data_IF_352575540436
#
_entry.id   IF_352575540436
#
_cell.length_a   1.000
_cell.length_b   1.000
_cell.length_c   1.000
_cell.angle_alpha   90.00
_cell.angle_beta   90.00
_cell.angle_gamma   90.00
#
_symmetry.space_group_name_H-M   'P 1'
#
loop_
_entity.id
_entity.type
_entity.pdbx_description
1 polymer ?
#
# COMPACT_ATOMS: atom_id res chain seq x y z
N UNK A 1 22.50 2.58 15.42
CA UNK A 1 22.00 2.48 14.20
C UNK A 1 20.80 3.23 13.98
N UNK A 2 19.88 3.44 13.03
CA UNK A 2 18.49 3.61 12.84
C UNK A 2 17.52 2.85 13.43
N UNK A 3 16.54 2.93 14.00
CA UNK A 3 15.04 1.48 14.54
C UNK A 3 14.44 1.19 13.07
N UNK A 4 14.87 -0.44 12.87
CA UNK A 4 14.06 -1.30 12.20
C UNK A 4 12.72 -0.94 12.45
N UNK A 5 11.81 -0.60 11.58
CA UNK A 5 10.18 -0.79 11.71
C UNK A 5 9.70 -2.34 11.32
N UNK A 6 9.15 -3.00 12.10
CA UNK A 6 8.95 -4.47 11.75
C UNK A 6 7.12 -4.40 11.44
N UNK A 7 6.69 -4.33 10.21
CA UNK A 7 5.09 -4.58 9.78
C UNK A 7 4.44 -6.03 9.83
N UNK A 8 3.60 -6.39 10.00
CA UNK A 8 3.18 -7.90 9.74
C UNK A 8 1.93 -7.61 9.33
N UNK A 9 1.22 -8.05 8.09
CA UNK A 9 -0.13 -8.01 7.69
C UNK A 9 -1.55 -8.60 7.87
N UNK A 10 -2.29 -8.67 7.30
CA UNK A 10 -3.71 -9.69 7.09
C UNK A 10 -3.75 -10.39 8.21
N UNK A 11 -3.20 -9.50 9.49
CA UNK A 11 -4.11 -9.40 10.91
C UNK A 11 -5.49 -9.12 11.01
N UNK A 12 -6.77 -9.89 11.29
CA UNK A 12 -7.81 -9.76 11.03
C UNK A 12 -8.55 -9.76 12.64
N UNK A 13 -8.39 -10.66 13.64
CA UNK A 13 -8.85 -10.84 14.82
C UNK A 13 -8.12 -9.97 15.91
N UNK A 14 -8.81 -9.62 16.95
CA UNK A 14 -8.35 -8.79 18.15
C UNK A 14 -6.84 -9.93 18.86
N UNK A 15 -7.47 -11.18 18.68
CA UNK A 15 -6.31 -12.15 19.17
C UNK A 15 -4.90 -12.39 19.16
N UNK A 16 -5.04 -12.05 17.45
CA UNK A 16 -4.19 -12.31 16.38
C UNK A 16 -2.96 -10.66 16.97
N UNK A 17 -4.06 -9.95 16.92
CA UNK A 17 -3.10 -8.27 16.81
C UNK A 17 -2.75 -8.39 17.94
N UNK A 18 -3.18 -8.64 19.50
CA UNK A 18 -2.28 -8.92 20.70
C UNK A 18 -1.27 -10.28 21.11
N UNK A 19 -1.08 -11.32 19.79
CA UNK A 19 -0.33 -11.94 19.65
C UNK A 19 1.08 -11.07 18.65
N UNK A 20 0.81 -10.39 18.32
CA UNK A 20 1.65 -9.49 17.20
C UNK A 20 2.19 -8.42 18.23
N UNK A 21 1.45 -8.00 18.86
CA UNK A 21 2.02 -6.72 19.94
C UNK A 21 2.92 -7.48 20.91
N UNK A 22 2.40 -8.20 21.75
CA UNK A 22 3.16 -8.93 22.42
C UNK A 22 4.81 -9.73 22.17
N UNK A 23 4.77 -9.89 20.50
CA UNK A 23 5.98 -10.51 20.38
C UNK A 23 6.89 -9.01 19.79
N UNK A 24 6.22 -8.00 20.18
CA UNK A 24 6.91 -6.48 19.68
C UNK A 24 6.70 -6.23 18.00
N UNK A 25 6.27 -6.53 17.12
CA UNK A 25 5.48 -6.03 16.13
C UNK A 25 5.18 -4.24 16.45
N UNK A 26 6.25 -3.52 15.32
CA UNK A 26 5.36 -2.02 15.42
C UNK A 26 4.32 -1.34 14.69
N UNK A 27 4.49 -2.36 13.70
CA UNK A 27 3.11 -2.03 12.91
C UNK A 27 1.81 -3.20 12.74
N UNK A 28 0.34 -3.35 13.07
CA UNK A 28 -0.33 -4.51 12.58
C UNK A 28 -1.05 -3.93 11.75
N UNK A 29 -1.04 -4.81 10.77
CA UNK A 29 -1.81 -4.33 9.34
C UNK A 29 -3.16 -5.31 9.23
N UNK A 30 -4.19 -4.88 9.01
CA UNK A 30 -5.35 -5.43 8.50
C UNK A 30 -5.69 -5.03 6.49
N UNK A 31 -6.68 -5.56 6.56
CA UNK A 31 -7.06 -5.17 4.81
C UNK A 31 -8.43 -5.71 5.08
N UNK A 32 -9.23 -4.37 3.84
CA UNK A 32 -10.40 -4.67 3.89
C UNK A 32 -10.46 -4.78 1.99
N UNK A 33 -10.87 -6.10 1.94
CA UNK A 33 -10.80 -6.61 0.14
C UNK A 33 -12.06 -5.77 -0.47
N UNK A 34 -13.21 -5.87 -0.08
CA UNK A 34 -14.35 -5.18 -0.85
C UNK A 34 -14.75 -3.59 -0.27
N UNK A 35 -14.88 -3.25 -1.23
CA UNK A 35 -15.82 -1.52 -0.86
C UNK A 35 -16.89 -2.25 -0.60
N UNK A 36 -17.99 -3.11 -1.23
CA UNK A 36 -19.20 -3.71 -1.10
C UNK A 36 -19.70 -3.85 0.55
N UNK A 37 -18.80 -4.60 1.01
CA UNK A 37 -18.50 -5.62 2.40
C UNK A 37 -17.55 -4.70 3.40
N UNK A 38 -17.07 -3.32 3.23
CA UNK A 38 -16.23 -2.40 3.74
C UNK A 38 -16.49 -2.54 5.38
N UNK A 39 -17.28 -2.36 5.89
CA UNK A 39 -17.94 -2.49 7.32
C UNK A 39 -17.95 -3.91 8.16
N UNK A 40 -16.81 -4.25 8.56
CA UNK A 40 -16.43 -5.27 8.57
C UNK A 40 -16.24 -5.35 10.55
N UNK A 41 -17.08 -5.69 11.47
CA UNK A 41 -17.28 -5.49 13.24
C UNK A 41 -16.07 -6.26 13.55
N UNK A 42 -15.22 -7.08 12.95
CA UNK A 42 -14.29 -7.88 13.89
C UNK A 42 -13.08 -7.35 13.32
N UNK A 43 -12.51 -6.38 12.22
CA UNK A 43 -11.68 -5.85 11.46
C UNK A 43 -11.68 -4.43 12.63
N UNK A 44 -13.06 -3.98 12.82
CA UNK A 44 -12.94 -2.80 13.55
C UNK A 44 -12.26 -3.16 14.94
N UNK A 45 -13.02 -4.35 15.65
CA UNK A 45 -12.59 -4.67 16.90
C UNK A 45 -11.40 -4.99 17.32
N UNK A 46 -10.56 -5.54 16.22
CA UNK A 46 -8.83 -5.38 15.99
C UNK A 46 -8.00 -4.09 15.69
N UNK A 47 -8.60 -3.77 14.99
CA UNK A 47 -8.27 -2.28 14.55
C UNK A 47 -7.79 -1.74 16.19
N UNK A 48 -9.35 -1.59 17.61
CA UNK A 48 -9.45 -0.82 18.49
C UNK A 48 -8.57 -1.64 19.79
N UNK A 49 -8.33 -2.84 19.56
CA UNK A 49 -7.07 -3.71 20.74
C UNK A 49 -5.54 -2.71 20.17
N UNK A 50 -5.49 -2.60 18.59
CA UNK A 50 -4.22 -2.19 18.72
C UNK A 50 -3.92 -0.63 18.81
N UNK A 51 -5.35 -0.30 19.28
CA UNK A 51 -5.27 1.40 19.74
C UNK A 51 -4.54 1.70 20.84
N UNK A 52 -4.58 0.76 21.71
CA UNK A 52 -4.66 0.48 23.25
C UNK A 52 -3.41 0.09 23.58
N UNK A 53 -2.35 -0.16 22.63
CA UNK A 53 -1.02 -0.50 22.48
C UNK A 53 -0.35 0.23 21.98
N UNK A 54 1.12 0.15 22.51
CA UNK A 54 2.20 1.43 21.86
C UNK A 54 2.38 1.18 20.33
N UNK A 55 1.86 -0.05 19.24
CA UNK A 55 2.08 -0.76 18.33
C UNK A 55 1.11 0.64 17.50
N UNK A 56 1.32 0.32 16.23
CA UNK A 56 0.45 1.00 15.10
C UNK A 56 -0.48 0.58 13.91
N UNK A 57 -1.75 0.68 14.14
CA UNK A 57 -2.60 0.01 13.51
C UNK A 57 -2.37 0.28 11.79
N UNK A 58 -2.52 -0.74 11.10
CA UNK A 58 -2.22 -0.02 9.47
C UNK A 58 -3.77 -0.98 8.48
N UNK A 59 -3.87 -0.02 7.82
CA UNK A 59 -5.54 -0.24 7.23
C UNK A 59 -5.31 -0.50 5.52
N UNK A 60 -5.09 -1.33 4.73
CA UNK A 60 -4.85 -1.34 3.62
C UNK A 60 -6.81 -1.58 2.82
N UNK A 61 -6.77 -0.53 2.18
CA UNK A 61 -7.92 -0.32 1.22
C UNK A 61 -7.82 -0.99 -0.06
N UNK A 62 -8.64 -1.97 -0.60
CA UNK A 62 -8.72 -2.42 -1.50
C UNK A 62 -9.23 -1.83 -2.65
N UNK A 63 -9.72 -0.22 -2.36
CA UNK A 63 -10.26 0.11 -3.34
C UNK A 63 -9.93 1.91 -2.97
N UNK A 64 -10.15 2.47 -4.25
CA UNK A 64 -9.71 3.88 -3.85
C UNK A 64 -10.72 5.00 -4.58
N UNK A 65 -12.19 4.67 -4.15
CA UNK A 65 -13.37 5.78 -4.40
C UNK A 65 -13.43 6.36 -3.32
N UNK A 66 -13.11 7.98 -3.43
CA UNK A 66 -12.69 9.01 -2.80
C UNK A 66 -14.01 8.96 -1.34
N UNK A 67 -15.09 8.81 -1.63
CA UNK A 67 -16.17 8.28 -0.56
C UNK A 67 -16.04 7.43 0.18
N UNK A 68 -15.75 6.57 -0.04
CA UNK A 68 -15.85 5.00 0.25
C UNK A 68 -14.48 5.02 1.20
N UNK A 69 -13.21 5.70 0.26
CA UNK A 69 -12.18 5.58 0.96
C UNK A 69 -12.31 6.92 2.64
N UNK A 70 -12.77 7.80 2.51
CA UNK A 70 -13.76 9.04 3.56
C UNK A 70 -14.31 8.43 4.57
N UNK A 71 -15.24 7.51 3.99
CA UNK A 71 -16.36 7.15 5.23
C UNK A 71 -15.57 5.60 5.77
N UNK A 72 -14.56 4.80 5.50
CA UNK A 72 -13.61 3.90 5.42
C UNK A 72 -12.51 4.37 7.03
N UNK A 73 -12.33 5.51 6.54
CA UNK A 73 -11.20 5.94 7.90
C UNK A 73 -11.77 6.90 8.69
N UNK A 74 -13.38 7.40 8.51
CA UNK A 74 -13.56 7.68 9.40
C UNK A 74 -14.46 6.56 10.70
N UNK A 75 -14.71 5.60 10.37
CA UNK A 75 -15.15 4.13 10.51
C UNK A 75 -14.25 3.66 11.66
N UNK A 76 -13.32 3.17 10.65
CA UNK A 76 -11.97 2.29 11.63
C UNK A 76 -11.10 3.34 12.01
N UNK A 77 -11.06 4.14 11.74
CA UNK A 77 -10.13 5.32 11.92
C UNK A 77 -8.66 4.79 12.72
N UNK A 78 -7.51 4.17 11.65
CA UNK A 78 -6.48 3.33 11.87
C UNK A 78 -5.27 4.39 11.87
N UNK A 79 -4.22 4.38 12.44
CA UNK A 79 -3.01 4.97 12.79
C UNK A 79 -2.26 5.45 11.65
N UNK A 80 -2.22 4.41 10.42
CA UNK A 80 -1.75 4.25 8.92
C UNK A 80 -2.86 3.55 8.27
N UNK A 81 -3.35 4.34 7.02
CA UNK A 81 -3.65 3.95 6.05
C UNK A 81 -2.33 3.75 4.82
N UNK A 82 -2.93 2.65 4.02
CA UNK A 82 -2.29 2.15 2.78
C UNK A 82 -2.62 1.50 1.75
N UNK A 83 -2.09 2.27 0.79
CA UNK A 83 -2.72 2.08 -0.50
C UNK A 83 -1.71 1.39 -1.75
N UNK A 84 -1.97 0.69 -2.55
CA UNK A 84 -1.52 0.03 -3.14
C UNK A 84 -2.07 -0.27 -4.45
N UNK A 85 -2.42 0.53 -4.81
CA UNK A 85 -2.92 0.59 -6.34
C UNK A 85 -1.35 0.18 -7.06
N UNK A 86 -1.61 -0.43 -8.42
CA UNK A 86 -1.27 -0.16 -10.10
C UNK A 86 -0.94 1.21 -10.42
N UNK A 87 0.71 1.72 -10.29
CA UNK A 87 0.33 2.76 -10.90
C UNK A 87 0.96 3.11 -11.87
N UNK A 88 1.06 1.94 -12.84
CA UNK A 88 1.96 1.80 -13.98
C UNK A 88 0.95 1.35 -15.02
N UNK A 89 1.14 2.10 -16.08
CA UNK A 89 0.38 1.82 -17.75
C UNK A 89 1.96 1.32 -18.72
N UNK A 90 1.27 0.51 -19.46
CA UNK A 90 2.26 0.60 -21.10
C UNK A 90 3.05 2.05 -21.13
N UNK A 91 4.02 2.26 -21.35
CA UNK A 91 4.59 3.57 -22.25
C UNK A 91 4.35 3.78 -23.32
N UNK A 92 3.40 4.99 -24.03
CA UNK A 92 3.18 4.82 -25.12
C UNK A 92 4.35 4.63 -26.62
N UNK A 93 4.00 4.14 -27.44
CA UNK A 93 5.03 3.92 -28.37
C UNK A 93 5.37 2.58 -28.53
N UNK A 94 6.42 2.00 -28.90
CA UNK A 94 6.78 0.69 -29.14
C UNK A 94 6.77 -0.34 -27.71
N UNK A 95 6.33 -1.93 -27.92
CA UNK A 95 6.25 -2.86 -27.13
C UNK A 95 7.49 -2.70 -26.01
N UNK A 96 8.75 -2.43 -26.47
CA UNK A 96 9.85 -2.30 -25.52
C UNK A 96 9.83 -1.18 -24.94
N UNK A 97 9.14 0.00 -24.95
CA UNK A 97 9.20 1.00 -24.75
C UNK A 97 9.49 1.49 -22.71
N UNK A 98 9.03 -0.09 -22.12
CA UNK A 98 8.85 -0.04 -20.73
C UNK A 98 7.47 0.34 -20.22
N UNK A 99 7.41 0.73 -18.66
CA UNK A 99 6.40 1.45 -17.98
C UNK A 99 6.47 2.98 -18.28
N UNK A 100 5.37 3.55 -17.88
CA UNK A 100 4.92 4.64 -17.69
C UNK A 100 4.05 4.94 -16.39
N UNK A 101 4.15 5.83 -15.81
CA UNK A 101 3.20 6.40 -14.38
C UNK A 101 1.75 6.52 -15.19
N UNK A 102 0.69 5.76 -14.24
CA UNK A 102 -0.71 5.69 -14.69
C UNK A 102 -1.33 6.71 -14.79
N UNK A 103 -1.78 7.15 -15.65
CA UNK A 103 -2.80 8.21 -15.76
C UNK A 103 -3.98 9.13 -14.26
N UNK A 104 -4.24 7.35 -14.04
CA UNK A 104 -4.67 7.43 -12.44
C UNK A 104 -4.01 7.93 -11.63
N UNK A 105 -2.73 8.16 -12.00
CA UNK A 105 -1.86 8.71 -10.36
C UNK A 105 -1.99 10.24 -10.23
N UNK A 106 -2.34 11.04 -10.70
CA UNK A 106 -2.75 12.35 -10.62
C UNK A 106 -4.16 12.55 -9.47
N UNK A 107 -5.14 11.60 -9.88
CA UNK A 107 -6.32 11.43 -9.38
C UNK A 107 -6.25 10.58 -7.91
N UNK A 108 -5.25 9.99 -7.38
CA UNK A 108 -4.95 9.53 -6.57
C UNK A 108 -3.85 9.76 -5.62
N UNK A 109 -2.66 10.98 -6.49
CA UNK A 109 -2.39 11.86 -5.32
C UNK A 109 -3.09 12.92 -4.65
N UNK A 110 -4.66 13.38 -5.68
CA UNK A 110 -5.72 14.43 -5.35
C UNK A 110 -6.49 13.17 -4.35
N UNK A 111 -6.87 11.89 -4.24
CA UNK A 111 -6.76 11.25 -3.03
C UNK A 111 -6.39 11.47 -1.81
N UNK A 112 -5.26 11.05 -1.98
CA UNK A 112 -4.09 11.29 -0.45
C UNK A 112 -4.05 12.45 -0.12
N UNK A 113 -3.87 13.48 -0.76
CA UNK A 113 -3.85 15.24 -0.75
C UNK A 113 -5.08 15.57 0.32
N UNK A 114 -6.50 14.85 0.00
CA UNK A 114 -7.40 15.00 0.27
C UNK A 114 -7.40 14.41 2.12
N UNK A 115 -7.29 12.90 1.96
CA UNK A 115 -6.90 12.25 3.42
C UNK A 115 -6.22 12.94 4.05
N UNK A 116 -4.96 13.46 3.76
CA UNK A 116 -4.18 14.57 4.73
C UNK A 116 -4.60 15.44 5.09
N UNK A 117 -5.24 16.47 4.60
CA UNK A 117 -6.29 17.44 4.81
C UNK A 117 -7.70 17.15 5.90
N UNK A 118 -8.31 15.55 5.93
CA UNK A 118 -9.41 15.27 6.28
C UNK A 118 -9.33 14.51 7.28
N UNK A 119 -8.14 13.84 7.42
CA UNK A 119 -8.03 13.17 8.54
C UNK A 119 -6.16 13.29 8.90
N UNK A 120 -5.94 14.38 9.44
CA UNK A 120 -4.30 14.74 9.78
C UNK A 120 -4.05 14.01 10.85
N UNK A 121 -4.61 12.94 11.45
CA UNK A 121 -3.69 12.15 12.12
C UNK A 121 -3.90 10.62 11.66
N UNK A 122 -4.15 10.50 10.38
CA UNK A 122 -3.91 9.40 9.91
C UNK A 122 -2.92 9.22 9.31
N UNK A 123 -1.56 8.69 9.44
CA UNK A 123 -0.49 8.01 8.29
C UNK A 123 -0.76 7.70 6.80
N UNK A 124 0.04 7.80 5.74
CA UNK A 124 -0.50 7.30 4.53
C UNK A 124 0.94 6.58 4.38
N UNK A 125 0.68 5.70 4.15
CA UNK A 125 1.56 4.66 3.74
C UNK A 125 1.46 4.10 2.08
N UNK A 126 2.65 4.10 1.14
CA UNK A 126 2.44 3.93 -0.14
C UNK A 126 3.24 3.58 -1.45
N UNK A 127 2.57 2.32 -1.23
CA UNK A 127 3.47 1.32 -2.37
C UNK A 127 4.20 1.87 -3.20
N UNK A 128 5.19 1.70 -3.33
CA UNK A 128 5.99 1.76 -5.02
C UNK A 128 6.44 0.50 -5.10
N UNK A 129 5.79 0.27 -6.39
CA UNK A 129 6.29 -0.85 -7.14
C UNK A 129 7.68 -1.27 -7.77
N UNK A 130 8.13 -2.37 -7.18
CA UNK A 130 9.40 -2.89 -7.47
C UNK A 130 9.07 -4.19 -8.07
N UNK A 131 10.23 -4.48 -9.62
CA UNK A 131 10.03 -5.31 -10.37
C UNK A 131 10.20 -6.37 -9.82
N UNK A 132 9.84 -7.80 -10.21
CA UNK A 132 10.06 -9.08 -9.75
C UNK A 132 11.57 -9.62 -10.43
N UNK A 133 12.30 -8.79 -11.44
CA UNK A 133 13.13 -9.34 -12.02
C UNK A 133 13.40 -7.87 -12.83
N UNK A 134 15.07 -7.75 -12.80
CA UNK A 134 15.71 -6.95 -13.47
C UNK A 134 15.32 -7.18 -15.34
N UNK A 135 15.39 -8.31 -15.41
CA UNK A 135 15.11 -8.30 -16.91
C UNK A 135 14.19 -7.98 -17.78
N UNK A 136 12.86 -7.05 -17.26
CA UNK A 136 12.16 -6.81 -17.10
C UNK A 136 11.81 -5.54 -18.50
N UNK A 137 10.62 -4.61 -18.76
CA UNK A 137 10.25 -3.43 -18.53
C UNK A 137 10.86 -2.54 -17.65
N UNK A 138 11.42 -1.68 -18.09
CA UNK A 138 11.82 -0.74 -17.40
C UNK A 138 10.48 0.27 -16.73
N UNK A 139 10.30 0.21 -15.41
CA UNK A 139 10.19 0.31 -14.36
C UNK A 139 10.19 1.91 -13.70
N UNK A 140 9.25 2.73 -13.34
CA UNK A 140 9.81 4.20 -13.37
C UNK A 140 9.98 4.55 -11.84
N UNK A 141 9.74 3.54 -11.06
CA UNK A 141 9.77 3.85 -9.68
C UNK A 141 10.57 4.97 -8.44
N UNK A 142 11.64 5.58 -9.17
CA UNK A 142 12.18 6.65 -8.44
C UNK A 142 10.94 7.78 -8.82
N UNK A 143 10.67 8.22 -9.92
CA UNK A 143 9.73 8.71 -10.43
C UNK A 143 8.46 8.55 -9.94
N UNK A 144 8.10 7.51 -9.59
CA UNK A 144 6.68 7.35 -8.95
C UNK A 144 6.90 7.29 -6.98
N UNK A 145 8.08 7.49 -6.67
CA UNK A 145 8.27 8.25 -5.61
C UNK A 145 8.45 9.54 -5.49
N UNK A 146 8.89 10.18 -6.30
CA UNK A 146 9.19 11.74 -6.05
C UNK A 146 7.63 12.24 -6.48
N UNK A 147 6.78 11.31 -7.34
CA UNK A 147 5.48 12.06 -7.30
C UNK A 147 4.57 12.03 -6.00
N UNK A 148 4.48 11.18 -5.33
CA UNK A 148 3.70 10.34 -4.16
C UNK A 148 4.76 11.03 -2.64
N UNK A 149 5.67 11.61 -2.47
CA UNK A 149 6.58 12.03 -1.43
C UNK A 149 5.79 13.01 -1.02
N UNK A 150 4.88 13.94 -1.87
CA UNK A 150 4.44 14.95 -0.92
C UNK A 150 2.86 14.92 -0.04
N UNK A 151 2.76 13.76 -0.64
CA UNK A 151 1.19 12.96 0.18
C UNK A 151 1.84 11.46 1.02
N UNK A 152 3.01 11.18 1.12
CA UNK A 152 3.34 9.92 1.74
C UNK A 152 4.19 10.11 2.89
N UNK A 153 3.90 9.27 4.20
CA UNK A 153 4.39 9.53 5.08
C UNK A 153 5.25 8.24 4.93
N UNK A 154 5.38 7.09 4.74
CA UNK A 154 5.80 5.91 4.27
C UNK A 154 6.14 5.42 2.88
N UNK A 155 6.77 5.02 2.74
CA UNK A 155 7.16 4.36 1.35
C UNK A 155 7.32 2.46 1.94
N UNK A 156 6.84 1.96 1.37
CA UNK A 156 6.67 0.63 0.74
C UNK A 156 7.14 0.26 -0.36
N UNK A 157 8.29 -0.81 -0.61
CA UNK A 157 8.37 -1.18 -1.81
C UNK A 157 8.18 -2.69 -1.72
N UNK A 158 7.25 -3.43 -3.03
CA UNK A 158 6.75 -4.53 -2.95
C UNK A 158 6.62 -5.11 -4.66
N UNK A 159 6.41 -6.31 -4.76
CA UNK A 159 6.90 -6.70 -5.89
C UNK A 159 5.96 -6.89 -7.19
N UNK A 160 6.27 -6.01 -8.19
CA UNK A 160 5.09 -5.83 -9.39
C UNK A 160 5.84 -7.43 -10.03
N UNK A 161 5.04 -8.23 -10.38
CA UNK A 161 5.14 -8.93 -11.50
C UNK A 161 5.43 -8.56 -12.99
N UNK A 162 6.51 -8.66 -13.27
CA UNK A 162 6.23 -7.76 -15.08
C UNK A 162 6.43 -8.63 -16.07
N UNK A 163 5.56 -8.26 -17.12
CA UNK A 163 5.88 -9.15 -18.01
C UNK A 163 6.23 -8.27 -20.06
N UNK A 164 6.75 -9.12 -20.82
CA UNK A 164 6.72 -8.47 -21.88
C UNK A 164 6.48 -6.94 -22.43
N UNK A 165 4.99 -7.37 -21.82
CA UNK A 165 4.04 -6.19 -22.25
C UNK A 165 3.34 -5.54 -21.40
N UNK A 166 4.33 -4.99 -20.29
CA UNK A 166 4.00 -4.61 -19.10
C UNK A 166 3.71 -5.27 -17.52
N UNK A 167 2.84 -4.81 -17.04
CA UNK A 167 2.68 -5.80 -15.49
C UNK A 167 2.48 -7.36 -15.82
N UNK A 168 2.70 -8.06 -15.25
CA UNK A 168 2.08 -9.46 -15.38
C UNK A 168 0.41 -9.27 -15.12
N UNK A 169 0.03 -10.74 -14.72
CA UNK A 169 -0.99 -11.02 -13.44
C UNK A 169 -0.93 -11.14 -12.34
N UNK A 170 -1.19 -9.86 -11.60
CA UNK A 170 -0.86 -9.73 -10.29
C UNK A 170 -2.04 -10.66 -9.52
N UNK A 171 -1.74 -11.32 -8.32
CA UNK A 171 -2.47 -11.57 -7.12
C UNK A 171 -4.30 -11.18 -7.01
N UNK A 172 -4.17 -9.49 -7.15
CA UNK A 172 -4.99 -8.93 -7.03
C UNK A 172 -5.34 -7.77 -7.57
N UNK A 173 -6.51 -7.82 -8.18
CA UNK A 173 -6.43 -7.02 -10.33
C UNK A 173 -6.26 -5.94 -10.11
N UNK A 174 -5.35 -5.07 -9.65
CA UNK A 174 -5.79 -3.36 -9.67
C UNK A 174 -4.44 -2.83 -8.54
N UNK A 175 -3.87 -3.98 -7.98
CA UNK A 175 -3.20 -3.61 -7.02
C UNK A 175 -1.69 -4.28 -7.26
N UNK A 176 -0.78 -3.94 -6.54
CA UNK A 176 0.67 -4.50 -6.21
C UNK A 176 1.20 -5.02 -4.96
N UNK A 177 1.41 -6.40 -5.39
CA UNK A 177 1.97 -7.58 -4.00
C UNK A 177 1.67 -8.46 -3.85
N UNK A 178 1.08 -9.51 -2.69
CA UNK A 178 0.99 -10.67 -2.50
C UNK A 178 1.43 -11.73 -3.12
N UNK A 179 2.37 -11.51 -3.99
CA UNK A 179 2.95 -11.99 -4.97
C UNK A 179 3.84 -13.81 -4.94
N UNK A 180 4.12 -13.88 -3.83
CA UNK A 180 5.54 -14.85 -3.40
C UNK A 180 6.75 -14.64 -3.89
N UNK A 181 7.00 -13.34 -4.62
CA UNK A 181 7.93 -13.39 -4.99
C UNK A 181 8.87 -12.53 -4.51
N UNK A 182 10.05 -12.35 -4.45
CA UNK A 182 10.79 -11.56 -4.14
C UNK A 182 11.22 -10.60 -5.35
N UNK A 183 11.09 -8.89 -4.83
CA UNK A 183 11.30 -8.21 -5.42
C UNK A 183 12.94 -7.96 -6.05
N UNK A 184 13.46 -6.90 -6.85
CA UNK A 184 14.66 -6.86 -7.18
C UNK A 184 15.20 -5.98 -6.32
N UNK A 185 16.03 -5.99 -5.46
CA UNK A 185 16.65 -5.48 -4.45
C UNK A 185 17.84 -4.56 -4.44
N UNK A 186 18.74 -4.91 -5.61
CA UNK A 186 19.34 -3.79 -6.53
C UNK A 186 18.21 -2.19 -6.63
N UNK A 187 17.00 -2.47 -7.06
CA UNK A 187 16.17 -1.25 -7.71
C UNK A 187 15.65 -0.63 -6.62
N UNK A 188 15.33 -2.03 -5.32
CA UNK A 188 14.54 -1.37 -3.72
C UNK A 188 15.45 -0.55 -3.10
N UNK A 189 16.75 -1.28 -3.06
CA UNK A 189 17.64 0.06 -2.60
C UNK A 189 18.20 0.91 -3.27
N UNK A 190 17.74 1.68 -4.10
CA UNK A 190 17.89 2.63 -4.76
C UNK A 190 16.66 3.79 -4.31
N UNK A 191 15.61 3.99 -3.55
CA UNK A 191 14.53 4.35 -2.50
C UNK A 191 15.29 5.22 -1.40
#
# INVERSE_FOLDING_TARGET
MKKIISQIYEIQTPSEADMMVAIGVDHVGTVIVSGQEWKQPAIKKTLDAVARTPAKSSLILLYNAPELVFASLDYYRPDIVHFCEILLQPAAGEPSAGMAPAEACDALIRLQTDVRRLFPQTRIMRTIPIPDTPQGPKVPFLTLAAMFAPVSDYFLTDTLIVSPNGHGPQPVAGFVGITGRTCDWESAARL
#
